data_IF_053721889389
#
_entry.id   IF_053721889389
#
_cell.length_a   1.000
_cell.length_b   1.000
_cell.length_c   1.000
_cell.angle_alpha   90.00
_cell.angle_beta   90.00
_cell.angle_gamma   90.00
#
_symmetry.space_group_name_H-M   'P 1'
#
loop_
_entity.id
_entity.type
_entity.pdbx_description
1 polymer ?
#
# COMPACT_ATOMS: atom_id res chain seq x y z
N UNK A 1 24.43 -6.00 -17.40
CA UNK A 1 25.53 -5.19 -18.26
C UNK A 1 26.47 -6.43 -19.00
N UNK A 2 26.32 -6.21 -20.43
CA UNK A 2 27.22 -6.46 -21.27
C UNK A 2 27.89 -6.04 -22.05
N UNK A 3 28.77 -6.74 -22.33
CA UNK A 3 30.36 -6.16 -22.91
C UNK A 3 30.31 -6.99 -24.33
N UNK A 4 30.44 -6.35 -25.85
CA UNK A 4 30.72 -6.98 -26.40
C UNK A 4 31.67 -6.61 -27.95
N UNK A 5 32.45 -7.19 -28.70
CA UNK A 5 32.79 -6.71 -29.73
C UNK A 5 31.97 -6.45 -31.08
N UNK A 6 32.15 -5.72 -32.22
CA UNK A 6 31.29 -5.44 -32.96
C UNK A 6 31.84 -6.40 -34.03
N UNK A 7 32.59 -6.77 -34.36
CA UNK A 7 33.09 -7.72 -35.43
C UNK A 7 33.10 -9.36 -34.22
N UNK A 8 32.00 -9.62 -34.65
CA UNK A 8 32.10 -11.61 -34.36
C UNK A 8 31.07 -12.21 -35.29
N UNK A 9 31.77 -13.69 -35.22
CA UNK A 9 30.71 -14.63 -36.11
C UNK A 9 29.62 -14.72 -35.87
N UNK A 10 28.61 -14.99 -36.87
CA UNK A 10 27.14 -15.09 -37.32
C UNK A 10 26.28 -13.79 -37.13
N UNK A 11 26.51 -13.03 -35.64
CA UNK A 11 25.39 -11.65 -35.56
C UNK A 11 26.87 -10.59 -34.74
N UNK A 12 26.61 -9.76 -35.56
CA UNK A 12 27.73 -8.36 -35.23
C UNK A 12 26.89 -7.79 -33.66
N UNK A 13 27.96 -7.27 -32.44
CA UNK A 13 28.00 -6.51 -31.35
C UNK A 13 26.38 -5.44 -31.37
N UNK A 14 26.11 -4.61 -32.99
CA UNK A 14 25.22 -3.77 -32.64
C UNK A 14 23.99 -4.57 -33.03
N UNK A 15 23.84 -5.45 -33.61
CA UNK A 15 22.44 -6.11 -34.13
C UNK A 15 22.07 -7.42 -32.90
N UNK A 16 23.11 -7.60 -31.88
CA UNK A 16 22.99 -8.09 -30.40
C UNK A 16 22.53 -7.21 -29.64
N UNK A 17 23.12 -6.11 -29.76
CA UNK A 17 22.59 -4.76 -28.53
C UNK A 17 21.45 -4.30 -28.99
N UNK A 18 20.89 -3.96 -30.21
CA UNK A 18 20.11 -4.08 -30.85
C UNK A 18 18.22 -4.92 -30.05
N UNK A 19 18.86 -6.08 -30.60
CA UNK A 19 17.55 -7.17 -29.73
C UNK A 19 17.91 -7.18 -28.08
N UNK A 20 18.96 -7.06 -27.38
CA UNK A 20 18.78 -6.93 -26.19
C UNK A 20 17.91 -6.07 -25.68
N UNK A 21 17.94 -4.59 -26.60
CA UNK A 21 17.53 -3.70 -26.08
C UNK A 21 16.01 -3.83 -25.46
N UNK A 22 15.80 -4.34 -27.31
CA UNK A 22 14.07 -4.92 -27.27
C UNK A 22 13.84 -5.60 -26.33
N UNK A 23 13.97 -7.07 -25.99
CA UNK A 23 14.01 -7.64 -24.50
C UNK A 23 14.24 -7.07 -23.01
N UNK A 24 15.32 -6.58 -23.23
CA UNK A 24 15.22 -5.56 -22.13
C UNK A 24 15.91 -4.23 -21.93
N UNK A 25 14.64 -3.73 -21.91
CA UNK A 25 15.21 -1.69 -22.03
C UNK A 25 16.31 -1.39 -21.26
N UNK A 26 16.64 -2.08 -20.03
CA UNK A 26 17.46 -1.46 -18.83
C UNK A 26 18.78 -1.99 -19.29
N UNK A 27 19.02 -2.86 -20.30
CA UNK A 27 19.99 -3.49 -20.68
C UNK A 27 21.58 -2.69 -20.14
N UNK A 28 22.58 -2.74 -19.58
CA UNK A 28 24.25 -1.41 -19.87
C UNK A 28 24.77 -2.24 -21.28
N UNK A 29 24.81 -1.38 -22.08
CA UNK A 29 25.80 -2.60 -23.25
C UNK A 29 26.96 -1.63 -23.33
N UNK A 30 28.34 -2.14 -23.16
CA UNK A 30 29.67 -1.19 -23.53
C UNK A 30 30.19 -2.47 -24.59
N UNK A 31 30.58 -1.52 -25.69
CA UNK A 31 31.16 -2.39 -27.03
C UNK A 31 32.46 -1.98 -27.00
N UNK A 32 33.39 -2.88 -26.79
CA UNK A 32 34.68 -2.76 -27.15
C UNK A 32 34.99 -2.52 -29.07
N UNK A 33 36.05 -2.14 -29.36
CA UNK A 33 36.06 -2.30 -31.59
C UNK A 33 37.71 -2.28 -31.49
N UNK A 34 37.93 -2.62 -32.58
CA UNK A 34 39.52 -2.09 -32.80
C UNK A 34 38.65 -1.12 -34.62
N UNK A 35 37.89 -1.05 -35.06
CA UNK A 35 37.11 -0.27 -35.72
C UNK A 35 36.98 1.19 -35.22
N UNK A 36 37.23 1.91 -36.07
CA UNK A 36 36.98 3.69 -35.75
C UNK A 36 36.06 4.11 -37.00
N UNK A 37 35.13 3.07 -37.27
CA UNK A 37 34.36 3.68 -38.19
C UNK A 37 32.98 4.92 -37.89
N UNK A 38 32.81 5.92 -38.04
CA UNK A 38 32.16 6.41 -37.70
C UNK A 38 30.50 6.08 -38.37
N UNK A 39 29.97 5.62 -39.08
CA UNK A 39 28.87 4.52 -39.23
C UNK A 39 28.69 3.77 -37.57
N UNK A 40 29.25 3.40 -37.34
CA UNK A 40 29.46 2.26 -36.16
C UNK A 40 29.01 3.21 -34.88
N UNK A 41 29.78 4.05 -34.39
CA UNK A 41 29.52 5.34 -33.95
C UNK A 41 27.82 5.68 -33.45
N UNK A 42 27.63 5.95 -34.62
CA UNK A 42 26.19 6.63 -35.25
C UNK A 42 25.47 6.14 -34.31
N UNK A 43 24.98 4.67 -34.81
CA UNK A 43 24.76 3.30 -35.14
C UNK A 43 24.77 3.30 -32.59
N UNK A 44 25.61 3.33 -32.91
CA UNK A 44 26.08 2.65 -30.57
C UNK A 44 25.36 3.90 -29.94
N UNK A 45 25.30 5.26 -30.39
CA UNK A 45 24.54 6.43 -30.25
C UNK A 45 22.94 6.38 -29.97
N UNK A 46 22.39 5.91 -31.26
CA UNK A 46 20.78 5.35 -31.40
C UNK A 46 20.29 4.34 -30.51
N UNK A 47 21.27 3.34 -30.71
CA UNK A 47 21.11 2.46 -29.80
C UNK A 47 21.22 2.62 -28.23
N UNK A 48 21.55 3.97 -27.51
CA UNK A 48 21.68 4.15 -26.50
C UNK A 48 22.72 3.26 -25.39
N UNK A 49 23.68 2.78 -26.33
CA UNK A 49 25.10 2.40 -25.96
C UNK A 49 25.85 3.12 -24.57
N UNK A 50 26.31 2.42 -23.58
CA UNK A 50 26.76 3.40 -22.43
C UNK A 50 28.13 4.06 -22.82
N UNK A 51 28.52 2.84 -23.36
CA UNK A 51 30.14 3.52 -23.77
C UNK A 51 30.75 2.53 -25.21
N UNK A 52 31.51 3.22 -25.69
CA UNK A 52 32.00 3.17 -26.80
C UNK A 52 33.94 3.02 -26.59
N UNK A 53 34.49 2.20 -26.90
CA UNK A 53 36.01 2.08 -26.29
C UNK A 53 36.79 1.43 -27.64
N UNK A 54 37.37 1.86 -28.22
CA UNK A 54 38.25 1.92 -29.03
C UNK A 54 39.70 0.58 -28.69
N UNK A 55 39.98 -0.36 -29.34
CA UNK A 55 41.04 -0.95 -29.13
C UNK A 55 42.41 -0.58 -30.01
N UNK A 56 43.88 -0.31 -29.19
CA UNK A 56 44.06 -1.20 -28.25
C UNK A 56 43.30 -0.89 -26.82
N UNK A 57 42.78 -1.59 -25.76
CA UNK A 57 42.37 -1.07 -24.31
C UNK A 57 43.23 -1.19 -23.75
N UNK A 58 43.62 0.38 -22.80
CA UNK A 58 44.10 0.56 -21.41
C UNK A 58 42.68 0.08 -20.25
N UNK A 59 43.65 -0.93 -19.28
CA UNK A 59 43.21 -1.35 -18.30
C UNK A 59 42.85 0.06 -17.54
N UNK A 60 43.19 0.71 -17.53
CA UNK A 60 42.91 1.82 -16.37
C UNK A 60 41.66 2.37 -16.99
N UNK A 61 41.59 3.01 -18.42
CA UNK A 61 40.07 3.32 -18.95
C UNK A 61 39.05 2.59 -19.05
N UNK A 62 39.40 1.29 -18.94
CA UNK A 62 38.07 0.47 -18.85
C UNK A 62 37.94 0.17 -17.52
N UNK A 63 38.93 0.45 -16.48
CA UNK A 63 38.37 0.56 -15.03
C UNK A 63 37.72 1.55 -14.59
N UNK A 64 38.17 2.84 -15.42
CA UNK A 64 37.21 4.13 -14.84
C UNK A 64 35.83 4.20 -15.54
N UNK A 65 35.58 3.50 -17.06
CA UNK A 65 34.43 3.30 -17.57
C UNK A 65 33.58 2.62 -16.73
N UNK A 66 34.10 1.12 -15.48
CA UNK A 66 33.27 0.12 -15.35
C UNK A 66 32.93 1.04 -13.95
N UNK A 67 33.67 1.30 -13.45
CA UNK A 67 33.57 2.50 -11.91
C UNK A 67 32.52 3.63 -12.21
N UNK A 68 32.67 4.37 -13.38
CA UNK A 68 31.35 5.10 -13.76
C UNK A 68 30.27 4.23 -13.88
N UNK A 69 30.20 3.39 -14.48
CA UNK A 69 28.93 2.53 -15.14
C UNK A 69 28.33 1.72 -13.64
N UNK A 70 29.48 1.54 -12.95
CA UNK A 70 28.75 0.86 -11.50
C UNK A 70 28.28 1.79 -10.54
N UNK A 71 28.86 3.41 -10.38
CA UNK A 71 27.87 4.34 -9.58
C UNK A 71 26.86 4.59 -10.49
N UNK A 72 26.50 4.41 -11.64
CA UNK A 72 24.91 4.69 -12.26
C UNK A 72 24.28 3.75 -11.87
N UNK A 73 24.46 2.81 -11.53
CA UNK A 73 23.82 1.76 -11.26
C UNK A 73 23.45 1.76 -9.87
N UNK A 74 24.41 1.39 -9.06
CA UNK A 74 24.11 1.41 -7.39
C UNK A 74 23.13 2.75 -7.10
N UNK A 75 23.41 3.94 -7.53
CA UNK A 75 22.27 4.97 -7.54
C UNK A 75 20.99 4.97 -8.43
N UNK A 76 20.71 4.15 -9.42
CA UNK A 76 19.96 3.95 -10.04
C UNK A 76 18.92 2.70 -8.95
N UNK A 77 19.76 1.45 -8.45
CA UNK A 77 19.13 0.70 -7.27
C UNK A 77 18.77 1.28 -6.23
N UNK A 78 19.75 2.44 -5.26
CA UNK A 78 19.53 2.97 -4.14
C UNK A 78 17.88 3.90 -4.36
N UNK A 79 18.02 4.53 -5.58
CA UNK A 79 16.67 5.35 -5.47
C UNK A 79 15.66 4.23 -5.41
N UNK A 80 15.37 3.46 -6.73
CA UNK A 80 14.28 2.33 -6.80
C UNK A 80 14.65 1.91 -4.95
N UNK A 81 15.24 1.49 -4.27
CA UNK A 81 14.96 0.87 -2.98
C UNK A 81 14.61 2.03 -2.23
N UNK A 82 14.82 3.45 -2.47
CA UNK A 82 13.96 4.28 -1.05
C UNK A 82 12.31 4.33 -1.99
N UNK A 83 12.02 4.67 -2.94
CA UNK A 83 11.07 4.38 -3.51
C UNK A 83 10.46 3.37 -2.95
N UNK A 84 10.65 2.26 -2.75
CA UNK A 84 9.97 1.24 -2.74
C UNK A 84 9.97 0.85 -0.70
N UNK A 85 10.70 1.44 -0.29
CA UNK A 85 10.51 2.05 1.19
C UNK A 85 9.63 3.06 1.31
N UNK A 86 9.67 3.72 0.85
CA UNK A 86 8.78 4.80 0.59
C UNK A 86 7.15 4.55 0.23
N UNK A 87 7.09 3.54 -0.31
CA UNK A 87 5.57 3.09 -0.69
C UNK A 87 5.08 2.00 0.25
N UNK A 88 6.14 1.04 0.85
CA UNK A 88 6.05 0.12 2.06
C UNK A 88 5.90 0.89 3.51
N UNK A 89 6.37 2.02 3.94
CA UNK A 89 6.02 2.78 4.91
C UNK A 89 4.82 3.71 4.69
N UNK A 90 3.75 3.92 3.82
CA UNK A 90 2.89 4.77 3.47
C UNK A 90 1.62 3.39 3.58
N UNK A 91 2.16 2.47 3.33
CA UNK A 91 1.23 1.11 3.24
C UNK A 91 1.07 0.52 4.83
N UNK A 92 2.15 0.52 5.35
CA UNK A 92 1.84 0.27 6.96
C UNK A 92 1.21 1.15 8.05
N UNK A 93 1.43 2.70 7.22
CA UNK A 93 0.77 3.57 8.25
C UNK A 93 -0.30 4.01 7.79
N UNK A 94 -0.95 3.24 6.22
CA UNK A 94 -2.10 3.56 6.12
C UNK A 94 -3.36 3.44 7.23
N UNK A 95 -3.66 2.42 8.28
CA UNK A 95 -4.38 1.67 9.23
C UNK A 95 -4.27 2.55 9.87
N UNK A 96 -3.12 3.36 10.46
CA UNK A 96 -3.37 4.31 11.33
C UNK A 96 -3.60 5.70 11.24
N UNK A 97 -3.45 6.08 9.81
CA UNK A 97 -4.33 7.13 9.21
C UNK A 97 -5.45 6.99 9.11
N UNK A 98 -6.32 5.89 8.29
CA UNK A 98 -7.41 5.64 8.28
C UNK A 98 -8.51 5.97 10.32
N UNK A 99 -7.74 5.07 10.48
CA UNK A 99 -8.08 5.42 12.44
C UNK A 99 -8.37 6.83 12.55
N UNK A 100 -7.29 7.79 12.47
CA UNK A 100 -7.47 9.40 13.08
C UNK A 100 -8.30 10.06 12.07
N UNK A 101 -8.59 9.70 10.64
CA UNK A 101 -9.35 10.39 9.81
C UNK A 101 -10.69 9.78 10.56
N UNK A 102 -11.32 8.44 11.16
CA UNK A 102 -12.14 8.22 11.41
C UNK A 102 -12.75 9.43 12.82
N UNK A 103 -11.38 9.27 13.71
CA UNK A 103 -11.92 9.88 14.51
C UNK A 103 -11.99 11.06 14.95
N UNK A 104 -11.12 12.19 13.51
CA UNK A 104 -11.65 13.16 13.69
C UNK A 104 -12.73 13.53 12.29
N UNK A 105 -13.27 12.74 11.70
CA UNK A 105 -14.92 12.90 11.60
C UNK A 105 -16.03 12.78 12.28
N UNK A 106 -15.58 11.92 13.59
CA UNK A 106 -16.54 11.64 14.69
C UNK A 106 -16.70 12.77 15.85
N UNK A 107 -15.43 13.40 15.85
CA UNK A 107 -15.16 14.88 16.36
C UNK A 107 -15.39 16.22 15.70
N UNK A 108 -16.31 15.59 14.07
CA UNK A 108 -16.30 17.44 13.88
C UNK A 108 -15.08 17.59 13.43
N UNK A 109 -13.73 17.82 13.48
CA UNK A 109 -12.96 18.05 13.32
C UNK A 109 -12.37 18.04 11.88
N UNK A 110 -13.09 17.97 11.10
CA UNK A 110 -12.67 17.75 9.22
C UNK A 110 -14.18 18.50 8.76
N UNK A 111 -14.21 19.27 7.94
CA UNK A 111 -14.78 20.30 7.14
C UNK A 111 -15.58 19.12 6.03
N UNK A 112 -16.74 19.44 5.67
CA UNK A 112 -17.47 18.37 4.23
C UNK A 112 -16.06 18.68 3.21
N UNK A 113 -15.66 20.32 2.70
CA UNK A 113 -14.49 20.30 1.74
C UNK A 113 -13.52 19.19 1.50
N UNK A 114 -13.15 18.80 3.03
CA UNK A 114 -11.77 17.84 2.82
C UNK A 114 -12.57 16.51 2.83
N UNK A 115 -13.69 16.24 3.65
CA UNK A 115 -13.77 14.31 3.68
C UNK A 115 -13.58 13.76 2.30
N UNK A 116 -13.39 13.80 0.97
CA UNK A 116 -13.35 13.93 -0.08
C UNK A 116 -11.75 13.48 -0.42
N UNK A 117 -11.05 14.48 -0.19
CA UNK A 117 -9.87 14.57 -0.01
C UNK A 117 -8.91 13.20 0.63
N UNK A 118 -9.03 13.75 2.04
CA UNK A 118 -9.09 12.20 3.28
C UNK A 118 -9.39 10.66 2.63
N UNK A 119 -10.75 10.23 2.01
CA UNK A 119 -11.00 9.08 1.53
C UNK A 119 -9.95 8.89 0.28
N UNK A 120 -9.49 9.84 -0.94
CA UNK A 120 -8.79 9.68 -1.44
C UNK A 120 -7.22 8.86 -0.96
N UNK A 121 -6.44 10.22 -0.17
CA UNK A 121 -5.67 10.12 0.02
C UNK A 121 -5.02 8.94 0.88
N UNK A 122 -6.13 8.19 2.29
CA UNK A 122 -5.83 7.47 2.60
C UNK A 122 -6.52 6.27 2.22
N UNK A 123 -7.64 5.93 1.10
CA UNK A 123 -7.55 4.69 0.26
C UNK A 123 -8.85 4.37 0.68
N UNK A 124 -9.74 4.98 1.27
CA UNK A 124 -10.61 4.56 2.42
C UNK A 124 -12.20 4.29 1.43
N UNK A 125 -12.76 3.45 1.28
CA UNK A 125 -14.01 2.89 0.19
C UNK A 125 -14.75 3.49 1.15
N UNK A 126 -15.58 4.22 0.79
CA UNK A 126 -17.32 4.42 1.94
C UNK A 126 -18.17 4.44 0.38
N UNK A 127 -18.73 3.20 0.04
CA UNK A 127 -19.65 3.25 -0.77
C UNK A 127 -20.85 3.33 -0.56
N UNK A 128 -21.61 4.41 -0.52
CA UNK A 128 -23.29 4.37 -0.37
C UNK A 128 -23.87 6.01 -0.64
N UNK A 129 -25.22 6.20 0.46
CA UNK A 129 -25.51 7.53 0.36
C UNK A 129 -26.16 7.42 1.89
N UNK A 130 -26.11 6.45 2.46
CA UNK A 130 -26.26 6.32 3.82
C UNK A 130 -25.53 5.71 4.93
N UNK A 131 -25.35 6.65 6.11
CA UNK A 131 -24.12 5.62 6.61
C UNK A 131 -25.50 5.98 8.32
N UNK A 132 -24.79 5.15 9.22
CA UNK A 132 -24.82 5.08 10.96
C UNK A 132 -23.89 4.34 11.39
N UNK A 133 -23.18 5.16 12.80
CA UNK A 133 -23.00 5.20 13.36
C UNK A 133 -22.83 4.27 14.84
N UNK A 134 -22.10 3.04 14.83
CA UNK A 134 -22.28 2.39 16.06
C UNK A 134 -21.21 2.23 17.54
N UNK A 135 -21.50 2.53 18.20
CA UNK A 135 -20.77 2.75 19.33
C UNK A 135 -20.27 1.13 20.25
N UNK A 136 -19.94 0.33 20.40
CA UNK A 136 -20.04 -0.64 20.94
C UNK A 136 -19.46 -0.55 22.57
N UNK A 137 -19.56 -0.64 23.51
CA UNK A 137 -18.79 -0.33 25.15
C UNK A 137 -18.85 -1.25 25.24
N UNK A 138 -18.01 -2.01 26.12
CA UNK A 138 -17.45 -3.07 27.15
C UNK A 138 -17.83 -2.74 28.42
N UNK A 139 -18.27 -3.03 29.39
CA UNK A 139 -18.35 -2.56 30.79
C UNK A 139 -17.27 -3.58 31.74
N UNK A 140 -16.69 -2.69 32.01
CA UNK A 140 -15.45 -3.03 33.23
C UNK A 140 -15.75 -3.62 34.29
N UNK A 141 -16.75 -3.34 34.63
CA UNK A 141 -17.54 -3.91 35.72
C UNK A 141 -17.80 -5.55 36.27
N UNK A 142 -18.03 -6.27 34.81
CA UNK A 142 -17.97 -7.24 34.56
C UNK A 142 -17.33 -8.25 33.82
N UNK A 143 -16.37 -8.29 34.48
CA UNK A 143 -15.39 -9.10 33.80
C UNK A 143 -15.21 -10.84 34.83
N UNK A 144 -15.38 -12.05 33.43
CA UNK A 144 -15.34 -13.02 33.38
C UNK A 144 -14.21 -13.50 34.63
N UNK A 145 -14.49 -14.59 35.43
CA UNK A 145 -13.23 -15.07 35.77
C UNK A 145 -12.18 -15.52 35.12
N UNK A 146 -10.90 -14.93 35.41
CA UNK A 146 -9.72 -15.19 34.62
C UNK A 146 -9.44 -14.27 33.60
N UNK A 147 -10.38 -12.91 32.92
CA UNK A 147 -9.83 -12.53 31.90
C UNK A 147 -9.53 -10.76 32.75
N UNK A 148 -8.93 -10.02 31.97
CA UNK A 148 -8.53 -9.04 31.97
C UNK A 148 -9.59 -7.86 31.52
N UNK A 149 -9.97 -6.41 32.08
CA UNK A 149 -10.95 -5.59 31.02
C UNK A 149 -10.33 -5.83 29.81
N UNK A 150 -8.97 -5.55 29.49
CA UNK A 150 -8.45 -5.05 28.12
C UNK A 150 -8.75 -6.41 27.75
N UNK A 151 -8.46 -7.58 27.75
CA UNK A 151 -8.39 -9.20 27.12
C UNK A 151 -9.73 -8.68 26.55
N UNK A 152 -10.90 -8.69 27.82
CA UNK A 152 -12.37 -8.90 27.32
C UNK A 152 -12.74 -8.03 26.51
N UNK A 153 -12.14 -6.35 26.54
CA UNK A 153 -12.51 -5.34 25.21
C UNK A 153 -11.82 -5.72 24.02
N UNK A 154 -10.74 -6.24 23.92
CA UNK A 154 -10.00 -7.10 22.87
C UNK A 154 -10.83 -7.87 22.05
N UNK A 155 -11.30 -9.34 22.86
CA UNK A 155 -12.21 -9.78 22.62
C UNK A 155 -13.54 -9.39 21.83
N UNK A 156 -14.01 -9.12 22.28
CA UNK A 156 -15.59 -8.15 22.03
C UNK A 156 -15.77 -7.29 20.30
N UNK A 157 -14.31 -6.54 20.32
CA UNK A 157 -13.83 -5.59 19.34
C UNK A 157 -13.82 -7.00 18.29
N UNK A 158 -13.11 -7.96 18.12
CA UNK A 158 -13.01 -9.05 17.16
C UNK A 158 -14.31 -9.54 17.02
N UNK A 159 -15.15 -9.87 18.00
CA UNK A 159 -16.42 -10.55 17.55
C UNK A 159 -17.05 -9.71 16.95
N UNK A 160 -17.40 -8.36 17.14
CA UNK A 160 -18.05 -7.41 16.65
C UNK A 160 -17.25 -7.53 15.44
N UNK A 161 -16.07 -7.77 14.55
CA UNK A 161 -15.85 -7.19 13.58
C UNK A 161 -16.33 -8.43 12.67
N UNK A 162 -16.66 -9.39 13.27
CA UNK A 162 -16.25 -11.08 13.40
C UNK A 162 -18.46 -10.97 12.75
N UNK A 163 -18.63 -10.99 13.28
CA UNK A 163 -20.26 -11.12 13.55
C UNK A 163 -20.81 -10.29 12.47
N UNK A 164 -20.53 -8.87 12.30
CA UNK A 164 -21.17 -8.08 11.58
C UNK A 164 -20.16 -7.99 9.84
N UNK A 165 -19.36 -8.85 9.77
CA UNK A 165 -18.45 -9.55 8.67
C UNK A 165 -19.70 -10.05 7.63
N UNK A 166 -19.71 -9.09 6.63
CA UNK A 166 -20.35 -10.17 5.32
C UNK A 166 -22.03 -9.39 5.40
N UNK A 167 -22.87 -9.39 6.12
CA UNK A 167 -23.77 -8.92 6.45
C UNK A 167 -23.97 -7.24 6.30
N UNK A 168 -23.18 -6.71 6.84
CA UNK A 168 -23.15 -4.90 6.17
C UNK A 168 -22.00 -4.87 6.07
N UNK A 169 -21.83 -3.80 4.85
CA UNK A 169 -20.85 -2.99 4.37
C UNK A 169 -20.21 -2.09 5.93
N UNK A 170 -19.25 -2.14 6.12
CA UNK A 170 -18.99 -1.30 7.28
C UNK A 170 -17.36 -1.08 7.98
N UNK A 171 -17.05 0.31 8.42
CA UNK A 171 -15.46 0.31 8.69
C UNK A 171 -15.72 0.26 10.36
N UNK A 172 -14.46 -0.10 10.80
CA UNK A 172 -14.53 -0.21 12.04
C UNK A 172 -13.01 0.78 12.62
N UNK A 173 -13.10 0.95 14.41
CA UNK A 173 -11.74 1.93 14.04
C UNK A 173 -12.19 1.72 15.78
N UNK A 174 -11.13 2.04 16.58
CA UNK A 174 -11.46 1.98 17.81
C UNK A 174 -11.31 3.75 18.37
N UNK A 175 -12.24 4.43 19.64
CA UNK A 175 -12.01 5.42 19.85
C UNK A 175 -12.31 5.11 21.69
N UNK A 176 -11.57 6.19 21.93
CA UNK A 176 -11.73 6.11 23.55
C UNK A 176 -12.19 4.21 24.17
N UNK A 177 -11.03 3.37 23.74
CA UNK A 177 -11.69 2.24 24.72
C UNK A 177 -12.54 1.40 23.98
N UNK A 178 -13.73 1.75 22.99
CA UNK A 178 -14.82 1.37 22.60
C UNK A 178 -14.25 1.05 21.15
N UNK A 179 -15.18 0.10 20.82
CA UNK A 179 -14.80 -0.04 18.99
C UNK A 179 -16.07 1.01 18.57
N UNK A 180 -16.03 1.21 17.27
CA UNK A 180 -16.86 2.42 15.96
C UNK A 180 -16.89 1.82 15.25
N UNK A 181 -18.29 1.03 14.72
CA UNK A 181 -18.52 1.08 13.42
C UNK A 181 -19.18 1.71 12.55
N UNK A 182 -19.08 2.31 11.43
CA UNK A 182 -19.64 3.11 10.97
C UNK A 182 -20.02 1.65 9.75
N UNK A 183 -21.88 1.52 9.54
CA UNK A 183 -22.17 0.81 9.29
C UNK A 183 -22.55 1.65 7.79
N UNK A 184 -22.57 0.99 6.11
CA UNK A 184 -23.08 1.81 5.40
C UNK A 184 -24.75 1.30 5.27
N UNK A 185 -25.59 1.80 4.70
CA UNK A 185 -26.94 1.11 5.21
C UNK A 185 -27.33 1.99 3.39
N UNK A 186 -28.02 0.38 2.86
CA UNK A 186 -28.58 0.85 1.25
C UNK A 186 -30.00 1.78 1.31
N UNK A 187 -30.67 1.57 2.09
CA UNK A 187 -31.63 2.74 2.28
C UNK A 187 -31.63 3.23 3.94
N UNK A 188 -32.19 4.03 4.40
CA UNK A 188 -32.63 4.91 5.46
C UNK A 188 -33.45 4.28 6.26
N UNK A 189 -34.01 3.10 5.99
CA UNK A 189 -35.06 2.40 7.05
C UNK A 189 -34.39 0.92 7.43
N UNK A 190 -33.24 0.56 6.73
CA UNK A 190 -32.47 -0.19 7.58
C UNK A 190 -31.74 0.02 8.66
N UNK A 191 -31.98 1.03 9.42
CA UNK A 191 -31.45 1.43 11.00
C UNK A 191 -32.31 0.40 11.53
N UNK A 192 -33.44 -0.12 11.25
CA UNK A 192 -33.92 -1.01 12.59
C UNK A 192 -33.38 -2.32 12.16
N UNK A 193 -33.07 -2.78 11.29
CA UNK A 193 -32.15 -4.05 10.93
C UNK A 193 -30.92 -4.21 11.42
N UNK A 194 -30.33 -2.34 11.15
CA UNK A 194 -28.97 -2.69 12.32
C UNK A 194 -29.22 -2.92 13.50
N UNK A 195 -30.15 -2.03 14.24
CA UNK A 195 -30.62 -1.79 15.53
C UNK A 195 -30.86 -3.65 16.26
N UNK A 196 -31.53 -4.26 15.52
CA UNK A 196 -32.05 -5.77 15.95
C UNK A 196 -30.51 -6.70 15.49
N UNK A 197 -29.71 -6.42 15.24
CA UNK A 197 -28.57 -7.05 14.97
C UNK A 197 -27.39 -6.62 15.51
N UNK A 198 -27.36 -5.84 16.49
CA UNK A 198 -26.30 -4.94 17.20
C UNK A 198 -27.52 -5.53 18.87
N UNK A 199 -28.92 -5.20 19.12
CA UNK A 199 -28.57 -5.80 20.12
C UNK A 199 -29.02 -7.59 20.23
N UNK A 200 -28.73 -8.70 19.03
CA UNK A 200 -28.67 -9.74 19.11
C UNK A 200 -26.64 -9.95 19.48
N UNK A 201 -26.30 -8.79 19.21
CA UNK A 201 -25.06 -9.19 19.46
C UNK A 201 -24.99 -8.74 20.52
N UNK A 202 -25.65 -8.02 21.08
CA UNK A 202 -25.26 -8.07 22.76
C UNK A 202 -25.77 -9.11 23.63
N UNK A 203 -26.97 -9.65 23.30
CA UNK A 203 -27.30 -10.55 24.15
C UNK A 203 -26.33 -12.49 24.11
N UNK A 204 -26.03 -12.12 22.85
CA UNK A 204 -24.79 -13.24 22.24
C UNK A 204 -23.90 -13.26 23.33
N UNK A 205 -22.95 -11.63 23.29
CA UNK A 205 -21.76 -11.54 24.22
C UNK A 205 -22.23 -11.87 25.54
N UNK A 206 -23.44 -11.24 26.22
CA UNK A 206 -23.50 -11.66 27.59
C UNK A 206 -23.40 -13.49 27.80
N UNK A 207 -24.40 -14.22 27.04
CA UNK A 207 -24.15 -15.74 27.33
C UNK A 207 -23.18 -16.10 26.96
N UNK A 208 -22.45 -15.93 25.83
CA UNK A 208 -21.11 -16.53 25.29
C UNK A 208 -19.99 -16.22 26.02
N UNK A 209 -19.79 -14.95 26.21
CA UNK A 209 -19.00 -13.90 26.89
C UNK A 209 -18.87 -13.92 28.48
N UNK A 210 -20.15 -13.72 29.29
CA UNK A 210 -20.42 -13.33 30.38
C UNK A 210 -20.05 -11.64 29.79
N UNK A 211 -20.20 -11.49 29.09
CA UNK A 211 -19.75 -9.85 28.81
C UNK A 211 -20.82 -8.75 28.45
N UNK A 212 -21.01 -7.64 29.48
CA UNK A 212 -22.18 -6.70 29.21
C UNK A 212 -21.35 -5.72 28.09
N UNK A 213 -22.42 -5.80 27.05
CA UNK A 213 -21.71 -5.09 25.84
C UNK A 213 -22.80 -3.72 25.75
N UNK A 214 -22.84 -2.92 25.81
CA UNK A 214 -23.98 -1.50 25.54
C UNK A 214 -23.57 -0.84 24.15
N UNK A 215 -24.67 -0.86 23.27
CA UNK A 215 -24.57 -0.16 21.82
C UNK A 215 -24.84 1.44 21.99
N UNK A 216 -24.26 2.44 21.45
CA UNK A 216 -25.19 3.37 21.04
C UNK A 216 -24.84 3.51 19.73
N UNK A 217 -26.21 3.49 19.19
CA UNK A 217 -26.93 4.16 17.76
C UNK A 217 -27.04 5.72 17.14
N UNK A 218 -26.13 5.59 16.30
CA UNK A 218 -26.59 7.40 16.16
C UNK A 218 -27.47 7.53 15.32
N UNK A 219 -27.63 8.58 14.73
CA UNK A 219 -28.65 9.24 13.60
C UNK A 219 -27.99 8.63 12.07
N UNK A 220 -29.26 8.19 10.85
CA UNK A 220 -28.33 7.99 9.93
C UNK A 220 -28.29 9.46 9.08
N UNK A 221 -26.96 9.38 8.54
CA UNK A 221 -26.92 10.48 7.82
C UNK A 221 -26.32 9.76 6.47
N UNK A 222 -26.41 10.97 5.59
CA UNK A 222 -25.95 10.87 4.15
C UNK A 222 -24.24 12.32 3.71
#
# INVERSE_FOLDING_TARGET
VVITDIKMPYMNGLELARNLKEENPGVRILILTGFDEFEYAKEAVHLEIEEYILKPINANELSECLKRLKNVLDKEREEKLNVRKLEQYYTDSLPVLQTNFFCSLVEGRISDSEINKYLNDYQISLPGSYFCCAVFHTSENHVPDGMTPLLLSISVQREVKEKFRGKWDCRYFSYLGNIVMVANLGKEDEITRLTDDCDRFCKWADRFFGAVVTVGIGKVCN
#
